data_IF_096065978586
#
_entry.id   IF_096065978586
#
_cell.length_a   1.000
_cell.length_b   1.000
_cell.length_c   1.000
_cell.angle_alpha   90.00
_cell.angle_beta   90.00
_cell.angle_gamma   90.00
#
_symmetry.space_group_name_H-M   'P 1'
#
loop_
_entity.id
_entity.type
_entity.pdbx_description
1 polymer ?
#
# COMPACT_ATOMS: atom_id res chain seq x y z
N UNK A 1 27.47 3.48 0.82
CA UNK A 1 26.19 4.04 -0.17
C UNK A 1 26.76 5.22 -1.17
N UNK A 2 26.47 5.11 -2.51
CA UNK A 2 27.54 6.06 -3.00
C UNK A 2 26.66 6.98 -3.24
N UNK A 3 27.50 8.26 -3.22
CA UNK A 3 25.96 9.55 -3.63
C UNK A 3 25.38 9.78 -4.67
N UNK A 4 25.89 8.69 -5.94
CA UNK A 4 25.19 8.51 -7.00
C UNK A 4 23.98 8.07 -6.58
N UNK A 5 23.55 6.94 -5.41
CA UNK A 5 22.25 5.86 -5.52
C UNK A 5 21.30 7.05 -4.36
N UNK A 6 21.76 8.37 -4.28
CA UNK A 6 21.14 9.38 -3.18
C UNK A 6 20.68 10.51 -3.86
N UNK A 7 21.26 10.63 -5.57
CA UNK A 7 20.86 11.94 -6.50
C UNK A 7 20.11 11.23 -7.22
N UNK A 8 20.24 9.26 -7.69
CA UNK A 8 18.91 9.22 -8.51
C UNK A 8 17.76 9.26 -8.58
N UNK A 9 17.09 8.93 -7.40
CA UNK A 9 15.67 8.90 -7.13
C UNK A 9 15.38 10.25 -7.32
N UNK A 10 16.20 11.53 -7.61
CA UNK A 10 15.34 12.75 -7.60
C UNK A 10 14.73 12.77 -8.88
N UNK A 11 15.91 11.99 -9.91
CA UNK A 11 15.35 12.06 -11.43
C UNK A 11 14.36 11.34 -11.87
N UNK A 12 14.10 10.59 -11.11
CA UNK A 12 13.12 9.25 -11.45
C UNK A 12 11.28 9.49 -10.78
N UNK A 13 11.78 10.18 -9.56
CA UNK A 13 10.75 9.67 -8.51
C UNK A 13 9.55 10.96 -8.65
N UNK A 14 8.24 11.02 -8.64
CA UNK A 14 7.45 11.89 -9.83
C UNK A 14 7.51 12.60 -7.48
N UNK A 15 7.05 11.67 -6.62
CA UNK A 15 7.15 11.88 -5.36
C UNK A 15 8.07 13.03 -4.83
N UNK A 16 9.50 12.74 -5.34
CA UNK A 16 10.41 13.46 -4.60
C UNK A 16 10.44 14.98 -5.60
N UNK A 17 10.04 15.20 -7.01
CA UNK A 17 9.59 16.45 -7.76
C UNK A 17 8.70 17.01 -7.21
N UNK A 18 7.91 16.55 -7.05
CA UNK A 18 6.46 17.10 -6.36
C UNK A 18 6.54 18.28 -4.60
N UNK A 19 7.45 17.27 -3.83
CA UNK A 19 8.33 17.92 -2.79
C UNK A 19 9.16 18.49 -3.13
N UNK A 20 9.62 18.97 -4.03
CA UNK A 20 10.97 19.68 -4.12
C UNK A 20 10.03 20.63 -4.86
N UNK A 21 8.80 20.88 -5.20
CA UNK A 21 8.17 21.94 -6.01
C UNK A 21 7.65 22.50 -4.86
N UNK A 22 6.81 22.20 -4.36
CA UNK A 22 6.35 22.70 -3.22
C UNK A 22 7.49 23.68 -2.19
N UNK A 23 8.83 22.76 -1.57
CA UNK A 23 9.19 23.56 -1.24
C UNK A 23 9.88 24.60 -1.93
N UNK A 24 10.05 24.43 -3.35
CA UNK A 24 10.60 25.98 -3.81
C UNK A 24 9.78 26.85 -4.13
N UNK A 25 8.16 26.57 -4.19
CA UNK A 25 7.11 27.74 -3.47
C UNK A 25 7.37 28.30 -2.17
N UNK A 26 7.51 27.66 -1.72
CA UNK A 26 7.85 28.11 0.06
C UNK A 26 8.98 29.58 -0.06
N UNK A 27 10.29 28.80 -0.75
CA UNK A 27 11.60 29.39 -0.58
C UNK A 27 11.21 30.59 -1.54
N UNK A 28 10.59 30.55 -2.32
CA UNK A 28 9.90 32.03 -2.86
C UNK A 28 9.19 33.26 -2.49
N UNK A 29 8.73 32.20 -1.38
CA UNK A 29 7.23 33.05 -0.79
C UNK A 29 8.07 33.83 0.37
N UNK A 30 9.05 33.28 1.07
CA UNK A 30 10.01 33.69 1.85
C UNK A 30 11.12 34.94 1.21
N UNK A 31 10.48 35.14 0.58
CA UNK A 31 11.49 36.50 -0.20
C UNK A 31 10.48 37.51 0.46
N UNK A 32 9.01 37.30 0.96
CA UNK A 32 7.77 38.09 1.20
C UNK A 32 8.23 38.72 2.70
N UNK A 33 8.63 38.09 3.15
CA UNK A 33 9.36 38.72 4.79
C UNK A 33 10.43 39.30 4.72
N UNK A 34 11.20 39.08 4.13
CA UNK A 34 12.74 39.10 4.03
C UNK A 34 12.72 41.02 3.45
N UNK A 35 11.76 41.07 2.39
CA UNK A 35 11.75 42.26 1.47
C UNK A 35 11.15 43.22 2.62
N UNK A 36 10.11 43.23 3.55
CA UNK A 36 9.54 43.01 4.56
C UNK A 36 10.44 43.83 6.01
N UNK A 37 11.32 43.26 5.91
CA UNK A 37 12.24 43.64 7.03
C UNK A 37 13.32 44.81 6.86
N UNK A 38 13.23 44.42 5.15
CA UNK A 38 13.95 45.83 4.70
C UNK A 38 13.05 47.39 4.08
N UNK A 39 11.64 47.20 4.63
CA UNK A 39 11.02 48.24 4.48
C UNK A 39 10.59 48.88 5.50
N UNK A 40 10.04 50.28 5.67
CA UNK A 40 9.25 51.00 6.56
C UNK A 40 8.21 49.96 7.75
N UNK A 41 8.03 48.73 6.98
CA UNK A 41 6.97 48.18 7.73
C UNK A 41 7.50 46.92 8.37
N UNK A 42 8.83 47.02 8.93
CA UNK A 42 10.22 45.85 9.95
C UNK A 42 9.00 45.42 10.75
N UNK A 43 8.70 46.04 11.73
CA UNK A 43 7.85 46.20 13.02
C UNK A 43 6.58 45.14 12.95
N UNK A 44 6.11 45.14 11.70
CA UNK A 44 4.55 44.83 11.46
C UNK A 44 4.89 42.82 11.36
N UNK A 45 3.93 42.46 11.97
CA UNK A 45 4.07 40.84 12.30
C UNK A 45 5.02 40.03 12.29
N UNK A 46 6.00 40.35 13.14
CA UNK A 46 7.16 40.44 13.79
C UNK A 46 6.49 39.00 14.61
N UNK A 47 6.58 37.84 14.21
CA UNK A 47 6.35 36.48 14.90
C UNK A 47 8.00 36.06 15.38
N UNK A 48 7.67 35.38 17.18
CA UNK A 48 9.17 35.54 17.89
C UNK A 48 9.55 33.86 17.52
N UNK A 49 10.57 33.45 16.69
CA UNK A 49 10.91 32.66 16.49
C UNK A 49 10.74 31.49 17.42
N UNK A 50 11.83 31.77 18.96
CA UNK A 50 11.04 30.44 19.59
C UNK A 50 9.64 29.55 19.82
N UNK A 51 8.26 30.87 19.38
CA UNK A 51 7.03 30.01 19.01
C UNK A 51 7.20 29.28 17.83
N UNK A 52 7.88 29.53 17.07
CA UNK A 52 8.40 28.82 15.83
C UNK A 52 8.97 27.78 15.89
N UNK A 53 10.02 27.37 16.75
CA UNK A 53 10.79 26.24 17.41
C UNK A 53 9.63 25.35 17.80
N UNK A 54 8.81 26.12 19.04
CA UNK A 54 7.78 24.93 19.43
C UNK A 54 6.81 23.87 18.78
N UNK A 55 6.24 25.26 18.08
CA UNK A 55 5.58 24.96 16.91
C UNK A 55 6.08 23.71 15.77
N UNK A 56 7.10 23.12 16.10
CA UNK A 56 7.95 22.79 14.72
C UNK A 56 7.96 21.74 15.52
N UNK A 57 8.42 21.44 16.70
CA UNK A 57 8.38 20.23 17.69
C UNK A 57 6.96 19.59 17.85
N UNK A 58 5.90 20.07 17.84
CA UNK A 58 4.85 19.38 17.90
C UNK A 58 3.64 19.07 16.06
N UNK A 59 4.56 19.32 15.19
CA UNK A 59 3.87 19.32 14.16
C UNK A 59 5.12 18.29 13.67
N UNK A 60 6.26 18.43 14.06
CA UNK A 60 7.13 16.97 13.52
C UNK A 60 6.42 15.61 14.40
N UNK A 61 6.59 15.92 15.76
CA UNK A 61 5.75 14.46 16.58
C UNK A 61 4.11 14.23 15.66
N UNK A 62 3.35 15.34 15.43
CA UNK A 62 2.02 14.52 14.60
C UNK A 62 2.64 13.97 13.25
N UNK A 63 3.79 14.35 12.31
CA UNK A 63 4.10 13.71 11.30
C UNK A 63 4.30 12.58 11.54
N UNK A 64 5.25 12.50 12.73
CA UNK A 64 5.81 11.01 13.08
C UNK A 64 4.78 9.91 13.70
N UNK A 65 3.92 10.24 14.81
CA UNK A 65 2.89 9.22 14.32
C UNK A 65 1.68 9.19 13.24
N UNK A 66 1.87 10.34 12.34
CA UNK A 66 0.52 9.47 11.31
C UNK A 66 2.02 8.87 9.96
N UNK A 67 3.17 9.05 10.16
CA UNK A 67 4.15 7.99 8.92
C UNK A 67 4.01 6.47 10.07
N UNK A 68 3.90 6.83 11.17
CA UNK A 68 4.11 5.47 11.92
C UNK A 68 2.95 4.64 11.83
N UNK A 69 1.98 5.25 11.48
CA UNK A 69 0.72 4.59 11.03
C UNK A 69 0.62 3.97 10.10
N UNK A 70 0.54 4.83 8.93
CA UNK A 70 0.42 4.56 7.81
C UNK A 70 1.51 3.65 7.36
N UNK A 71 2.59 3.64 8.18
CA UNK A 71 3.73 2.37 7.63
C UNK A 71 3.03 0.78 8.21
N UNK A 72 2.54 1.29 9.61
CA UNK A 72 1.99 0.22 9.86
C UNK A 72 0.90 -0.96 9.16
N UNK A 73 0.10 0.02 8.82
CA UNK A 73 -1.26 -0.20 7.89
C UNK A 73 -0.56 -0.94 6.48
N UNK A 74 0.76 -0.55 5.72
CA UNK A 74 1.55 -1.04 4.73
C UNK A 74 2.04 -2.61 5.17
N UNK A 75 2.82 -2.29 6.00
CA UNK A 75 3.49 -3.38 6.92
C UNK A 75 2.23 -4.50 6.78
N UNK A 76 1.69 -4.71 7.37
CA UNK A 76 0.03 -5.16 7.74
C UNK A 76 -0.91 -5.99 6.40
N UNK A 77 -0.60 -4.90 5.20
CA UNK A 77 -0.91 -5.30 3.97
C UNK A 77 0.22 -6.43 3.67
N UNK A 78 1.15 -5.46 3.77
CA UNK A 78 2.54 -6.84 2.95
C UNK A 78 2.88 -8.03 3.76
N UNK A 79 2.61 -8.16 4.60
CA UNK A 79 2.61 -9.31 6.12
C UNK A 79 1.16 -10.61 5.50
N UNK A 80 0.02 -9.90 5.10
CA UNK A 80 -1.15 -10.93 4.61
C UNK A 80 -0.64 -11.43 3.07
N UNK A 81 -0.11 -10.44 2.17
CA UNK A 81 0.05 -11.07 0.91
C UNK A 81 1.36 -12.01 1.21
N UNK A 82 2.74 -12.24 2.10
CA UNK A 82 3.02 -13.12 2.25
C UNK A 82 2.64 -14.26 2.75
N UNK A 83 1.55 -14.47 3.84
CA UNK A 83 0.42 -15.08 4.16
C UNK A 83 -0.28 -16.08 2.97
N UNK A 84 -0.48 -15.31 2.14
CA UNK A 84 -1.23 -15.52 0.97
C UNK A 84 -0.54 -16.38 -0.14
N UNK A 85 1.07 -15.87 -0.28
CA UNK A 85 1.88 -16.74 -0.97
C UNK A 85 2.10 -18.04 -0.40
N UNK A 86 1.99 -18.23 1.06
CA UNK A 86 2.62 -19.60 2.38
C UNK A 86 1.28 -20.40 1.64
N UNK A 87 0.07 -19.63 1.72
CA UNK A 87 -1.32 -20.28 2.09
C UNK A 87 -1.36 -21.22 0.62
N UNK A 88 -0.85 -20.29 -0.54
CA UNK A 88 -0.97 -21.08 -2.10
C UNK A 88 -0.25 -21.81 -2.46
N UNK A 89 0.87 -22.08 -1.96
CA UNK A 89 1.65 -22.93 -1.93
C UNK A 89 1.38 -24.34 -0.93
N UNK A 90 1.41 -24.05 0.10
CA UNK A 90 0.23 -25.47 1.00
C UNK A 90 -0.89 -25.83 0.49
N UNK A 91 -2.03 -24.86 -0.43
CA UNK A 91 -2.75 -25.72 -0.88
C UNK A 91 -2.53 -26.28 -2.09
N UNK A 92 -1.32 -25.65 -2.93
CA UNK A 92 -0.91 -26.79 -3.85
C UNK A 92 -0.38 -27.86 -3.46
N UNK A 93 0.12 -27.96 -2.82
CA UNK A 93 0.90 -29.24 -2.35
C UNK A 93 -0.14 -30.05 -1.91
N UNK A 94 -0.79 -29.57 -0.53
CA UNK A 94 -2.15 -30.60 -0.02
C UNK A 94 -3.06 -31.22 -1.01
N UNK A 95 -3.98 -30.19 -1.99
CA UNK A 95 -4.06 -30.69 -3.40
C UNK A 95 -3.96 -31.51 -3.86
N UNK A 96 -2.28 -31.33 -4.45
CA UNK A 96 -1.85 -32.61 -5.81
C UNK A 96 -1.27 -33.84 -4.71
N UNK A 97 -1.37 -33.84 -3.54
CA UNK A 97 -0.16 -34.69 -2.42
C UNK A 97 -0.86 -35.69 -1.78
N UNK A 98 -2.45 -35.35 -1.31
CA UNK A 98 -2.91 -35.89 -0.21
C UNK A 98 -4.00 -36.31 -1.15
N UNK A 99 -4.64 -36.35 -2.11
CA UNK A 99 -5.30 -36.43 -3.14
C UNK A 99 -5.06 -37.01 -4.61
N UNK A 100 -5.33 -38.13 -5.14
CA UNK A 100 -5.61 -38.50 -6.31
C UNK A 100 -5.98 -38.40 -7.48
N UNK A 101 -6.08 -36.82 -7.68
CA UNK A 101 -7.01 -35.76 -9.21
C UNK A 101 -6.68 -36.76 -10.01
N UNK A 102 -7.46 -36.76 -11.33
CA UNK A 102 -7.07 -37.16 -12.35
C UNK A 102 -6.90 -35.93 -12.66
N UNK A 103 -6.29 -35.45 -14.19
CA UNK A 103 -5.34 -34.61 -14.79
C UNK A 103 -6.45 -33.58 -15.24
N UNK A 104 -8.01 -33.57 -14.77
CA UNK A 104 -8.77 -32.60 -15.68
C UNK A 104 -8.81 -31.69 -13.99
N UNK A 105 -9.21 -32.22 -12.90
CA UNK A 105 -9.53 -31.94 -11.93
C UNK A 105 -8.11 -30.95 -11.25
N UNK A 106 -7.06 -31.53 -11.53
CA UNK A 106 -5.94 -31.02 -11.33
C UNK A 106 -5.50 -29.65 -12.02
N UNK A 107 -6.10 -29.88 -13.55
CA UNK A 107 -6.00 -27.82 -13.70
C UNK A 107 -6.81 -27.56 -13.70
N UNK A 108 -7.89 -27.98 -13.33
CA UNK A 108 -9.21 -26.84 -12.56
C UNK A 108 -8.37 -26.48 -10.79
N UNK A 109 -8.08 -27.04 -10.50
CA UNK A 109 -7.44 -26.70 -9.28
C UNK A 109 -6.46 -25.40 -9.64
N UNK A 110 -5.53 -25.77 -10.40
CA UNK A 110 -4.30 -25.37 -10.81
C UNK A 110 -4.94 -23.50 -11.31
N UNK A 111 -5.72 -23.53 -12.16
CA UNK A 111 -6.11 -22.28 -12.85
C UNK A 111 -6.69 -21.37 -11.70
N UNK A 112 -7.75 -22.27 -10.91
CA UNK A 112 -8.61 -21.44 -9.42
C UNK A 112 -7.62 -21.29 -8.46
N UNK A 113 -6.25 -21.30 -8.31
CA UNK A 113 -5.42 -21.26 -7.49
C UNK A 113 -4.52 -20.28 -8.05
N UNK A 114 -4.23 -20.07 -9.45
CA UNK A 114 -3.16 -19.01 -9.60
C UNK A 114 -4.00 -18.08 -9.92
N UNK A 115 -5.30 -18.10 -10.34
CA UNK A 115 -6.21 -16.95 -10.55
C UNK A 115 -6.61 -15.95 -9.13
N UNK A 116 -6.65 -17.00 -7.79
CA UNK A 116 -7.01 -15.92 -7.12
C UNK A 116 -6.62 -14.85 -6.50
N UNK A 117 -5.10 -14.82 -6.26
CA UNK A 117 -4.40 -13.27 -6.60
C UNK A 117 -4.55 -12.25 -7.44
N UNK A 118 -4.57 -12.28 -8.09
CA UNK A 118 -4.86 -11.56 -9.74
C UNK A 118 -6.55 -11.14 -8.84
N UNK A 119 -7.95 -11.94 -8.90
CA UNK A 119 -8.68 -11.52 -8.66
C UNK A 119 -9.00 -11.05 -7.01
N UNK A 120 -8.23 -11.11 -5.94
CA UNK A 120 -7.79 -10.10 -5.20
C UNK A 120 -7.18 -8.87 -5.48
N UNK A 121 -6.36 -9.22 -6.26
CA UNK A 121 -5.65 -7.34 -6.79
C UNK A 121 -6.66 -6.59 -7.15
N UNK A 122 -7.74 -6.78 -7.75
CA UNK A 122 -8.48 -6.43 -9.21
C UNK A 122 -9.50 -6.24 -8.10
N UNK A 123 -9.55 -6.80 -7.20
CA UNK A 123 -10.81 -6.84 -5.78
C UNK A 123 -10.30 -5.30 -5.31
N UNK A 124 -9.29 -5.68 -4.82
CA UNK A 124 -8.74 -4.50 -3.85
C UNK A 124 -8.24 -2.95 -4.39
N UNK A 125 -8.23 -2.83 -6.09
CA UNK A 125 -8.24 -2.05 -6.70
C UNK A 125 -9.73 -1.37 -7.08
N UNK A 126 -10.62 -1.83 -6.70
CA UNK A 126 -12.04 -1.81 -7.85
C UNK A 126 -11.79 -1.49 -8.84
N UNK A 127 -11.28 -2.67 -9.18
CA UNK A 127 -11.10 -2.73 -11.29
C UNK A 127 -11.71 -4.10 -11.53
N UNK A 128 -12.87 -4.26 -10.79
CA UNK A 128 -13.04 -5.88 -11.31
C UNK A 128 -13.23 -5.98 -12.79
N UNK A 129 -12.59 -6.90 -13.28
CA UNK A 129 -12.41 -7.04 -14.53
C UNK A 129 -13.07 -8.75 -14.79
N UNK A 130 -14.06 -9.12 -15.29
CA UNK A 130 -14.34 -10.44 -15.40
C UNK A 130 -14.03 -11.53 -16.70
N UNK A 131 -13.21 -10.42 -17.42
CA UNK A 131 -12.51 -10.89 -18.59
C UNK A 131 -11.96 -11.87 -19.15
N UNK A 132 -10.92 -11.94 -17.84
CA UNK A 132 -10.03 -13.22 -17.50
C UNK A 132 -10.49 -14.51 -17.64
N UNK A 133 -12.02 -14.79 -16.98
CA UNK A 133 -12.31 -15.82 -16.37
C UNK A 133 -13.90 -16.91 -17.41
N UNK A 134 -13.70 -16.90 -18.37
CA UNK A 134 -14.96 -17.13 -19.25
C UNK A 134 -15.40 -18.35 -18.93
N UNK A 135 -15.60 -18.81 -17.75
CA UNK A 135 -16.25 -19.94 -16.45
C UNK A 135 -17.24 -19.08 -15.75
N UNK A 136 -17.13 -17.74 -15.88
CA UNK A 136 -17.79 -16.78 -14.40
C UNK A 136 -18.60 -15.66 -15.35
N UNK A 137 -18.35 -15.89 -16.30
CA UNK A 137 -18.50 -14.13 -17.61
C UNK A 137 -19.92 -14.33 -17.83
N UNK A 138 -20.89 -15.33 -17.28
CA UNK A 138 -22.18 -15.08 -17.38
C UNK A 138 -23.25 -15.34 -16.33
N UNK A 139 -22.36 -14.83 -14.83
CA UNK A 139 -23.11 -13.93 -13.65
C UNK A 139 -22.78 -12.52 -13.68
N UNK A 140 -23.56 -11.67 -14.66
CA UNK A 140 -23.43 -10.50 -14.66
C UNK A 140 -23.62 -9.65 -13.23
N UNK A 141 -24.04 -10.57 -11.94
CA UNK A 141 -23.92 -9.59 -10.72
C UNK A 141 -23.37 -10.09 -9.86
N UNK A 142 -21.94 -10.62 -10.18
CA UNK A 142 -21.15 -10.99 -9.07
C UNK A 142 -20.05 -10.32 -8.73
N UNK A 143 -20.10 -9.51 -7.52
CA UNK A 143 -19.41 -8.33 -6.95
C UNK A 143 -18.43 -8.41 -6.14
N UNK A 144 -18.08 -10.11 -5.64
CA UNK A 144 -17.18 -10.22 -4.62
C UNK A 144 -16.30 -11.66 -5.65
N UNK A 145 -15.26 -11.67 -6.91
CA UNK A 145 -15.25 -12.77 -7.27
C UNK A 145 -14.13 -13.77 -6.55
N UNK A 146 -13.17 -13.08 -5.77
CA UNK A 146 -12.55 -13.70 -4.37
C UNK A 146 -12.86 -14.98 -3.88
N UNK A 147 -14.29 -14.56 -3.61
CA UNK A 147 -15.01 -15.32 -2.59
C UNK A 147 -15.85 -16.70 -3.83
N UNK A 148 -15.96 -16.63 -5.08
CA UNK A 148 -16.48 -17.00 -6.05
C UNK A 148 -15.49 -18.16 -5.83
N UNK A 149 -14.29 -17.32 -6.38
CA UNK A 149 -13.31 -18.88 -6.61
C UNK A 149 -13.16 -19.69 -5.87
N UNK A 150 -13.16 -19.30 -4.12
CA UNK A 150 -12.84 -20.31 -3.42
C UNK A 150 -14.34 -21.28 -3.44
N UNK A 151 -15.61 -20.91 -3.14
CA UNK A 151 -16.70 -21.37 -3.75
C UNK A 151 -16.85 -22.46 -4.82
N UNK A 152 -16.32 -22.44 -5.66
CA UNK A 152 -15.48 -23.10 -6.78
C UNK A 152 -14.73 -24.03 -6.31
N UNK A 153 -13.74 -24.01 -5.21
CA UNK A 153 -12.86 -24.79 -5.22
C UNK A 153 -13.43 -26.02 -3.85
N UNK A 154 -14.41 -25.03 -3.16
CA UNK A 154 -15.50 -26.25 -1.88
C UNK A 154 -16.53 -26.77 -2.77
N UNK A 155 -17.01 -26.17 -4.04
CA UNK A 155 -17.95 -27.85 -4.98
C UNK A 155 -16.64 -28.71 -5.04
N UNK A 156 -15.48 -28.15 -5.96
CA UNK A 156 -14.77 -29.79 -6.56
C UNK A 156 -14.67 -30.75 -5.32
N UNK A 157 -14.44 -30.14 -4.16
CA UNK A 157 -13.89 -30.74 -2.71
C UNK A 157 -15.00 -31.62 -2.26
N UNK A 158 -16.24 -30.48 -2.31
CA UNK A 158 -17.78 -31.69 -1.96
C UNK A 158 -17.87 -32.72 -2.90
N UNK A 159 -17.64 -32.83 -4.42
CA UNK A 159 -17.90 -33.88 -5.74
C UNK A 159 -16.49 -34.99 -5.17
N UNK A 160 -15.22 -34.48 -4.50
CA UNK A 160 -14.54 -35.74 -4.52
C UNK A 160 -14.85 -36.24 -3.03
N UNK A 161 -15.31 -35.77 -1.80
CA UNK A 161 -15.71 -36.15 -1.05
C UNK A 161 -17.07 -37.28 -1.14
N UNK A 162 -17.97 -37.19 -2.19
CA UNK A 162 -18.97 -37.64 -2.50
C UNK A 162 -18.41 -39.28 -3.34
N UNK A 163 -17.51 -38.49 -3.96
CA UNK A 163 -17.02 -39.35 -5.17
C UNK A 163 -15.99 -40.54 -4.33
N UNK A 164 -15.68 -40.27 -2.97
CA UNK A 164 -14.76 -41.15 -1.63
C UNK A 164 -12.99 -41.37 -2.46
N UNK A 165 -13.14 -39.91 -2.77
CA UNK A 165 -11.67 -39.43 -3.13
C UNK A 165 -10.85 -38.98 -2.17
N UNK A 166 -11.84 -38.53 -1.47
CA UNK A 166 -11.34 -38.44 0.01
C UNK A 166 -12.25 -38.70 1.31
N UNK A 167 -11.49 -38.93 2.34
CA UNK A 167 -11.80 -39.26 3.61
C UNK A 167 -11.83 -37.46 4.51
N UNK A 168 -13.01 -37.75 5.69
CA UNK A 168 -12.80 -36.70 6.45
C UNK A 168 -11.80 -35.98 6.96
N UNK A 169 -10.28 -37.07 7.11
CA UNK A 169 -9.09 -36.29 7.60
C UNK A 169 -8.63 -35.40 6.89
N UNK A 170 -8.58 -36.22 5.67
CA UNK A 170 -8.25 -35.08 4.00
C UNK A 170 -9.31 -33.83 3.99
N UNK A 171 -10.49 -34.32 4.04
CA UNK A 171 -11.52 -32.59 4.55
C UNK A 171 -11.26 -31.82 5.19
N UNK A 172 -10.55 -31.91 6.45
CA UNK A 172 -10.20 -31.19 7.14
C UNK A 172 -8.97 -30.44 7.02
N UNK A 173 -7.48 -31.35 6.32
CA UNK A 173 -6.56 -30.61 6.22
C UNK A 173 -6.60 -29.62 5.02
N UNK A 174 -7.52 -30.02 4.23
CA UNK A 174 -8.06 -28.85 2.91
C UNK A 174 -8.70 -27.69 3.32
N UNK A 175 -9.71 -27.88 4.19
CA UNK A 175 -10.72 -26.63 4.68
C UNK A 175 -9.76 -25.90 5.10
N UNK A 176 -8.71 -26.30 6.31
CA UNK A 176 -8.35 -25.46 7.28
C UNK A 176 -6.95 -24.34 5.94
N UNK A 177 -6.45 -25.02 4.55
CA UNK A 177 -5.61 -24.73 3.57
C UNK A 177 -7.22 -23.35 3.10
N UNK A 178 -7.92 -23.82 2.46
CA UNK A 178 -8.68 -22.96 1.72
C UNK A 178 -9.42 -21.75 2.43
N UNK A 179 -9.90 -21.79 3.74
CA UNK A 179 -10.46 -20.70 4.41
C UNK A 179 -9.32 -20.07 4.67
N UNK A 180 -8.09 -20.56 4.99
CA UNK A 180 -6.96 -18.86 4.64
C UNK A 180 -6.98 -18.10 3.60
N UNK A 181 -7.59 -18.36 2.57
CA UNK A 181 -7.63 -17.56 1.55
C UNK A 181 -8.92 -16.29 1.69
N UNK A 182 -9.71 -16.77 2.29
CA UNK A 182 -11.26 -15.90 2.63
C UNK A 182 -10.31 -14.95 3.93
N UNK A 183 -10.09 -15.38 4.81
CA UNK A 183 -9.54 -14.93 6.21
C UNK A 183 -8.37 -13.62 5.54
N UNK A 184 -7.73 -13.83 4.56
CA UNK A 184 -6.39 -12.92 3.89
C UNK A 184 -7.31 -11.86 3.17
N UNK A 185 -8.23 -12.32 2.67
CA UNK A 185 -9.36 -11.50 1.44
C UNK A 185 -10.01 -10.14 2.41
N UNK A 186 -10.71 -11.37 3.80
CA UNK A 186 -11.25 -10.08 4.23
C UNK A 186 -10.09 -8.76 5.20
N UNK A 187 -9.12 -9.64 5.66
CA UNK A 187 -7.65 -8.92 6.55
C UNK A 187 -7.35 -7.60 5.39
N UNK A 188 -7.62 -7.93 4.25
CA UNK A 188 -7.35 -7.06 3.02
C UNK A 188 -8.41 -6.25 2.95
N UNK A 189 -9.28 -6.58 2.78
CA UNK A 189 -10.24 -5.56 2.34
C UNK A 189 -10.91 -4.71 3.82
N UNK A 190 -10.94 -5.47 4.53
CA UNK A 190 -10.45 -4.39 6.37
C UNK A 190 -9.17 -2.76 6.04
N UNK A 191 -8.32 -3.37 5.62
CA UNK A 191 -7.52 -2.51 5.89
C UNK A 191 -7.95 -1.17 4.24
N UNK A 192 -8.29 -2.06 3.57
CA UNK A 192 -8.97 -1.23 2.10
C UNK A 192 -9.84 0.10 2.79
N UNK A 193 -11.20 -0.70 3.04
CA UNK A 193 -12.15 0.07 3.63
C UNK A 193 -12.00 0.66 4.97
N UNK A 194 -11.19 0.50 6.10
CA UNK A 194 -10.85 1.86 7.22
C UNK A 194 -9.42 2.25 7.11
N UNK A 195 -9.24 3.50 6.43
CA UNK A 195 -8.59 4.15 5.78
C UNK A 195 -8.28 4.75 7.47
N UNK A 196 -6.91 5.74 7.75
CA UNK A 196 -6.98 6.20 8.78
C UNK A 196 -7.61 7.74 8.57
N UNK A 197 -8.50 8.07 9.93
CA UNK A 197 -9.18 8.76 10.43
C UNK A 197 -9.38 10.39 9.32
N UNK A 198 -10.20 10.95 8.56
CA UNK A 198 -10.26 11.73 7.61
C UNK A 198 -9.44 13.34 8.51
N UNK A 199 -10.38 13.38 9.53
CA UNK A 199 -10.31 14.53 10.52
C UNK A 199 -8.69 14.65 10.88
N UNK A 200 -7.93 13.38 11.41
CA UNK A 200 -6.62 13.41 11.88
C UNK A 200 -5.78 13.87 10.41
N UNK A 201 -5.91 13.31 8.98
CA UNK A 201 -4.92 13.72 7.81
C UNK A 201 -5.55 15.07 7.34
N UNK A 202 -6.60 15.77 7.41
CA UNK A 202 -6.85 17.32 7.15
C UNK A 202 -6.13 17.92 8.45
N UNK A 203 -6.37 17.53 9.68
CA UNK A 203 -5.64 18.25 10.77
C UNK A 203 -4.17 18.55 10.82
N UNK A 204 -3.56 17.55 10.32
CA UNK A 204 -2.16 17.21 10.02
C UNK A 204 -1.96 17.98 9.12
N UNK A 205 -2.56 18.53 7.94
CA UNK A 205 -2.01 18.97 6.60
C UNK A 205 -1.85 20.57 6.75
N UNK A 206 -3.07 21.12 7.79
CA UNK A 206 -3.56 21.96 7.92
C UNK A 206 -2.38 22.68 9.09
N UNK A 207 -2.01 21.76 9.91
CA UNK A 207 -0.52 22.63 10.59
C UNK A 207 0.51 22.76 9.98
N UNK A 208 0.87 21.58 9.08
CA UNK A 208 2.34 21.97 8.48
C UNK A 208 1.57 23.07 7.62
N UNK A 209 0.89 23.28 7.00
CA UNK A 209 0.53 24.63 5.80
C UNK A 209 0.74 25.93 7.00
N UNK A 210 0.38 26.01 7.94
CA UNK A 210 0.15 27.33 8.71
C UNK A 210 1.75 27.51 9.48
N UNK A 211 2.46 26.19 9.46
CA UNK A 211 3.38 26.42 10.06
C UNK A 211 4.38 27.11 9.31
N UNK A 212 4.38 26.28 7.94
CA UNK A 212 5.17 26.57 6.36
C UNK A 212 4.95 28.21 6.11
N UNK A 213 3.37 28.95 6.15
CA UNK A 213 3.06 30.11 5.76
C UNK A 213 3.66 30.75 7.26
N UNK A 214 3.54 30.79 8.36
CA UNK A 214 4.12 31.56 9.23
C UNK A 214 5.75 31.49 9.64
N UNK A 215 6.25 29.97 9.45
CA UNK A 215 7.91 29.72 9.74
C UNK A 215 8.60 31.17 9.24
N UNK A 216 8.61 31.41 7.70
CA UNK A 216 9.74 32.67 7.56
C UNK A 216 9.66 33.39 7.75
N UNK A 217 8.59 34.54 8.30
CA UNK A 217 8.14 35.60 9.41
C UNK A 217 8.62 35.49 10.53
N UNK A 218 8.93 34.45 10.83
CA UNK A 218 9.47 34.11 12.39
C UNK A 218 11.19 33.91 12.09
N UNK A 219 11.49 34.04 11.55
CA UNK A 219 13.07 33.86 11.00
C UNK A 219 13.78 34.49 10.54
N UNK A 220 12.83 35.82 9.86
CA UNK A 220 13.92 36.35 8.69
C UNK A 220 14.86 37.44 9.52
N UNK A 221 13.67 37.89 10.54
CA UNK A 221 14.84 38.59 10.91
C UNK A 221 16.15 38.18 12.05
N UNK A 222 16.15 37.08 12.20
CA UNK A 222 17.35 36.30 12.59
C UNK A 222 18.29 36.04 11.72
N UNK A 223 17.70 35.15 10.97
CA UNK A 223 18.72 34.78 9.54
C UNK A 223 18.81 35.94 7.89
N UNK A 224 17.74 36.53 7.93
CA UNK A 224 17.96 37.72 6.63
C UNK A 224 18.01 36.72 5.09
N UNK A 225 18.70 36.62 4.48
CA UNK A 225 18.55 35.89 3.28
C UNK A 225 18.61 34.11 3.28
N UNK A 226 19.29 34.12 4.76
CA UNK A 226 19.70 32.73 5.23
C UNK A 226 17.81 31.89 5.07
N UNK A 227 17.54 33.01 5.56
CA UNK A 227 15.69 32.34 5.50
C UNK A 227 14.79 31.66 4.37
N UNK A 228 15.74 31.85 3.08
CA UNK A 228 15.00 30.99 1.94
C UNK A 228 15.61 30.04 1.98
N UNK A 229 16.46 29.52 1.98
CA UNK A 229 17.52 28.10 1.68
C UNK A 229 16.64 27.20 3.52
N UNK A 230 16.78 27.57 4.57
CA UNK A 230 15.98 27.37 5.40
C UNK A 230 14.29 26.89 5.99
N UNK A 231 13.97 27.79 4.80
CA UNK A 231 12.49 27.86 4.83
C UNK A 231 12.48 26.51 3.47
N UNK A 232 13.30 26.39 2.56
CA UNK A 232 12.94 25.61 1.14
C UNK A 232 13.54 23.72 2.31
N UNK A 233 14.26 23.80 3.09
CA UNK A 233 14.61 22.96 3.62
C UNK A 233 13.76 22.15 4.75
N UNK A 234 12.81 22.95 5.45
CA UNK A 234 11.99 23.05 6.73
C UNK A 234 10.81 22.41 5.30
N UNK A 235 10.25 22.80 4.53
CA UNK A 235 8.88 22.61 3.55
C UNK A 235 9.07 21.05 2.83
N UNK A 236 10.66 21.25 2.31
CA UNK A 236 11.24 19.95 1.88
C UNK A 236 10.73 18.80 2.65
N UNK A 237 11.12 18.41 3.84
CA UNK A 237 10.93 17.64 5.01
C UNK A 237 9.55 17.40 5.29
N UNK A 238 8.96 18.67 6.15
CA UNK A 238 7.59 18.92 6.45
C UNK A 238 6.40 18.04 5.63
N UNK A 239 6.61 18.66 3.89
CA UNK A 239 5.48 18.28 2.83
C UNK A 239 6.47 16.61 2.59
N UNK A 240 7.17 16.39 2.60
CA UNK A 240 7.79 15.43 1.96
C UNK A 240 7.52 14.10 2.78
N UNK A 241 7.73 13.92 4.39
CA UNK A 241 6.77 13.28 5.28
C UNK A 241 5.23 12.85 5.42
N UNK A 242 5.01 14.06 4.77
CA UNK A 242 3.20 13.96 4.91
C UNK A 242 2.93 13.33 3.41
N UNK A 243 3.84 13.42 2.34
CA UNK A 243 3.68 12.95 1.02
C UNK A 243 3.72 11.62 0.90
N UNK A 244 5.17 11.09 1.86
CA UNK A 244 5.25 9.63 1.43
C UNK A 244 4.45 9.05 2.70
N UNK A 245 3.90 9.63 3.99
CA UNK A 245 2.84 8.76 4.72
C UNK A 245 1.54 8.83 4.21
N UNK A 246 1.19 9.60 3.26
CA UNK A 246 -0.06 9.16 2.43
C UNK A 246 -0.15 8.14 1.66
N UNK A 247 1.21 7.83 0.76
CA UNK A 247 1.58 7.24 -0.32
C UNK A 247 0.95 5.71 0.33
N UNK A 248 2.28 5.43 1.64
CA UNK A 248 2.00 4.04 2.09
C UNK A 248 0.48 4.34 2.81
N UNK A 249 -0.09 4.98 3.43
CA UNK A 249 -1.44 4.95 3.93
C UNK A 249 -2.31 3.82 2.76
N UNK A 250 -2.43 3.62 1.83
CA UNK A 250 -3.38 3.05 0.43
C UNK A 250 -2.41 1.68 0.23
N UNK A 251 -1.70 0.80 0.73
CA UNK A 251 -0.88 -0.02 -0.03
C UNK A 251 -1.36 -1.21 -1.28
N UNK A 252 -2.10 -1.11 -1.34
CA UNK A 252 -3.00 -1.67 -2.70
C UNK A 252 -3.22 -1.21 -4.26
N UNK A 253 -2.82 0.46 -4.00
CA UNK A 253 -2.63 1.26 -5.45
C UNK A 253 -2.05 0.85 -6.50
N UNK A 254 -1.32 1.98 -6.67
CA UNK A 254 -0.07 1.63 -7.77
C UNK A 254 0.52 3.31 -8.26
N UNK A 255 1.07 3.76 -6.58
CA UNK A 255 2.03 4.69 -6.56
C UNK A 255 3.44 3.84 -6.32
N UNK A 256 4.58 4.78 -6.66
CA UNK A 256 6.31 4.20 -6.35
C UNK A 256 6.17 2.72 -5.58
N UNK A 257 5.27 3.87 -3.80
CA UNK A 257 5.56 3.25 -2.77
C UNK A 257 4.73 1.75 -1.89
N UNK A 258 3.55 2.32 -3.10
CA UNK A 258 2.93 0.60 -3.13
C UNK A 258 3.46 -0.95 -2.80
N UNK A 259 2.74 -1.52 -2.52
CA UNK A 259 2.81 -3.28 -2.31
C UNK A 259 2.70 -3.53 -4.20
N UNK A 260 4.20 -4.45 -4.51
CA UNK A 260 4.47 -4.58 -6.05
C UNK A 260 3.29 -5.78 -5.60
N UNK A 261 2.09 -5.89 -6.07
CA UNK A 261 0.99 -6.86 -6.09
C UNK A 261 0.75 -7.48 -7.19
N UNK A 262 1.24 -7.10 -8.29
CA UNK A 262 1.68 -7.84 -9.69
C UNK A 262 2.77 -8.87 -10.07
N UNK A 263 3.90 -8.62 -9.16
CA UNK A 263 4.86 -9.17 -8.92
C UNK A 263 4.52 -10.15 -7.91
N UNK A 264 4.06 -10.35 -6.97
CA UNK A 264 3.47 -11.68 -6.21
C UNK A 264 2.45 -11.79 -6.66
N UNK A 265 1.42 -11.66 -7.29
CA UNK A 265 0.45 -12.58 -8.07
C UNK A 265 1.52 -13.51 -9.23
N UNK A 266 1.97 -13.04 -9.84
CA UNK A 266 3.13 -14.07 -10.94
C UNK A 266 4.25 -14.60 -9.92
N UNK A 267 4.22 -14.44 -8.62
CA UNK A 267 5.24 -15.13 -8.02
C UNK A 267 3.95 -16.36 -7.12
N UNK A 268 3.05 -15.68 -6.96
CA UNK A 268 2.14 -17.26 -6.72
C UNK A 268 1.37 -18.30 -7.20
N UNK A 269 1.41 -17.17 -8.90
CA UNK A 269 1.25 -18.26 -10.31
C UNK A 269 2.39 -19.39 -10.56
N UNK A 270 3.63 -18.82 -10.77
CA UNK A 270 4.34 -19.51 -10.82
C UNK A 270 5.01 -20.34 -10.07
N UNK A 271 4.42 -20.66 -8.56
CA UNK A 271 4.65 -21.38 -7.62
C UNK A 271 3.71 -22.69 -7.42
N UNK A 272 2.62 -21.94 -7.86
CA UNK A 272 1.82 -22.82 -8.10
C UNK A 272 1.51 -24.09 -9.52
N UNK A 273 1.62 -23.19 -10.49
CA UNK A 273 2.19 -23.89 -11.57
C UNK A 273 3.34 -24.87 -11.91
N UNK A 274 4.61 -24.63 -11.16
CA UNK A 274 5.57 -25.20 -10.61
C UNK A 274 5.50 -26.75 -9.75
N UNK A 275 4.32 -26.40 -8.62
CA UNK A 275 4.17 -28.18 -8.19
C UNK A 275 3.27 -28.46 -8.30
N UNK A 276 2.54 -27.86 -9.26
CA UNK A 276 1.03 -28.70 -9.50
C UNK A 276 1.28 -29.68 -10.83
N UNK A 277 2.89 -28.88 -11.98
CA UNK A 277 2.93 -29.73 -13.32
C UNK A 277 4.17 -30.77 -13.05
N UNK A 278 4.99 -30.53 -11.93
CA UNK A 278 6.05 -31.44 -11.35
C UNK A 278 5.58 -32.64 -11.54
N UNK A 279 4.56 -33.01 -10.74
CA UNK A 279 3.81 -34.54 -11.25
C UNK A 279 3.26 -35.29 -12.78
N UNK A 280 3.74 -34.61 -13.62
CA UNK A 280 2.85 -35.01 -15.06
C UNK A 280 4.21 -35.93 -15.40
N UNK A 281 5.25 -35.86 -14.56
CA UNK A 281 6.53 -36.56 -15.25
C UNK A 281 7.19 -37.60 -14.23
N UNK A 282 6.10 -38.53 -13.69
CA UNK A 282 6.83 -39.20 -12.80
C UNK A 282 5.16 -40.29 -13.03
#
# INVERSE_FOLDING_TARGET
MAIRDTLLPFSHSKTLWEVSSVATVFGIYSFLPIWKDHSPYADIADLPSGLHAALSVVVGWLLVFRTNTAYARWWEARTLWGALVNASRNAAVKLTRLVKLPNEERQQVKMLLSYFPFALRDHLRNEGNLDDMPEIKNESQIKHIPSIIIARLYERVSLWKSSGWIDGDELRVIDTELAKFLDICGACERIQRTPIVRSYRYFTRQCVMLLLLTFPWGISNDFGWWTVPLTMLTAYFMVGLETVAEHVEEPFGRDEDDLDLDGLCHTIENSVQQIISTEATT
#
